data_IF_636080365236
#
_entry.id   IF_636080365236
#
_cell.length_a   1.000
_cell.length_b   1.000
_cell.length_c   1.000
_cell.angle_alpha   90.00
_cell.angle_beta   90.00
_cell.angle_gamma   90.00
#
_symmetry.space_group_name_H-M   'P 1'
#
loop_
_entity.id
_entity.type
_entity.pdbx_description
1 polymer ?
#
# COMPACT_ATOMS: atom_id res chain seq x y z
N UNK A 1 0.62 7.19 -10.77
CA UNK A 1 0.39 5.98 -9.72
C UNK A 1 -0.04 7.11 -8.35
N UNK A 2 -0.84 6.76 -8.18
CA UNK A 2 -1.55 7.65 -6.83
C UNK A 2 -1.12 7.02 -5.28
N UNK A 3 -0.41 7.47 -4.30
CA UNK A 3 0.16 6.72 -3.32
C UNK A 3 -1.32 7.28 -2.49
N UNK A 4 -1.50 6.31 -1.70
CA UNK A 4 -2.30 5.85 -0.71
C UNK A 4 -1.35 5.67 0.86
N UNK A 5 -0.27 6.33 1.06
CA UNK A 5 0.50 6.48 2.34
C UNK A 5 -0.35 6.54 2.86
N UNK A 6 -0.62 5.94 3.71
CA UNK A 6 -1.14 6.01 5.44
C UNK A 6 -2.15 4.86 5.82
N UNK A 7 -3.15 4.27 5.09
CA UNK A 7 -3.45 2.64 5.17
C UNK A 7 -2.61 1.58 5.05
N UNK A 8 -1.51 1.40 4.91
CA UNK A 8 -0.83 0.18 5.24
C UNK A 8 0.84 0.92 5.85
N UNK A 9 0.65 1.66 6.84
CA UNK A 9 2.41 2.05 7.62
C UNK A 9 3.50 1.09 7.45
N UNK A 10 4.32 1.44 7.28
CA UNK A 10 6.05 1.17 6.86
C UNK A 10 6.19 0.28 6.25
N UNK A 11 5.01 -0.10 4.90
CA UNK A 11 4.77 -0.95 3.42
C UNK A 11 5.69 0.34 2.56
N UNK A 12 6.90 -0.70 1.98
CA UNK A 12 7.76 -0.40 0.97
C UNK A 12 7.05 -0.65 -0.30
N UNK A 13 6.62 0.14 -1.27
CA UNK A 13 6.48 -0.71 -2.83
C UNK A 13 8.00 -0.27 -3.46
N UNK A 14 7.71 -1.65 -4.56
CA UNK A 14 9.19 -0.89 -5.43
C UNK A 14 8.71 -1.89 -6.62
N UNK A 15 8.51 -1.42 -8.21
CA UNK A 15 8.35 -2.00 -9.09
C UNK A 15 9.34 -2.21 -9.92
N UNK A 16 9.29 -3.66 -10.07
CA UNK A 16 10.73 -4.03 -11.13
C UNK A 16 10.35 -4.47 -12.68
N UNK A 17 10.25 -4.23 -13.84
CA UNK A 17 10.25 -4.65 -14.77
C UNK A 17 11.74 -5.55 -15.43
N UNK A 18 10.81 -6.69 -16.20
CA UNK A 18 12.10 -7.36 -16.48
C UNK A 18 12.94 -6.76 -17.98
N UNK A 19 14.18 -6.84 -17.81
CA UNK A 19 15.07 -6.66 -19.27
C UNK A 19 14.84 -6.54 -20.63
N UNK A 20 13.84 -7.14 -20.77
CA UNK A 20 13.04 -7.51 -22.06
C UNK A 20 12.00 -6.70 -22.12
N UNK A 21 11.50 -5.94 -23.21
CA UNK A 21 10.34 -5.20 -23.01
C UNK A 21 8.86 -6.26 -23.56
N UNK A 22 8.72 -7.11 -23.05
CA UNK A 22 7.93 -8.25 -22.70
C UNK A 22 6.00 -7.42 -22.20
N UNK A 23 6.84 -6.60 -21.26
CA UNK A 23 5.12 -5.71 -20.69
C UNK A 23 4.92 -6.25 -19.30
N UNK A 24 5.73 -7.55 -18.91
CA UNK A 24 6.33 -8.12 -17.10
C UNK A 24 6.54 -7.12 -16.22
N UNK A 25 5.99 -7.46 -15.40
CA UNK A 25 6.60 -6.71 -13.98
C UNK A 25 6.24 -7.45 -12.55
N UNK A 26 7.33 -7.12 -11.70
CA UNK A 26 7.16 -7.79 -10.69
C UNK A 26 6.79 -7.23 -9.20
N UNK A 27 5.67 -6.38 -8.92
CA UNK A 27 5.45 -5.41 -7.90
C UNK A 27 6.14 -6.49 -6.18
N UNK A 28 6.83 -5.67 -5.93
CA UNK A 28 7.28 -6.08 -4.47
C UNK A 28 6.77 -5.46 -3.49
N UNK A 29 6.47 -5.58 -1.87
CA UNK A 29 6.44 -4.86 -1.31
C UNK A 29 6.87 -6.18 0.14
N UNK A 30 7.85 -4.80 0.44
CA UNK A 30 8.48 -5.40 2.06
C UNK A 30 8.43 -4.51 2.95
N UNK A 31 8.25 -5.01 3.86
CA UNK A 31 8.02 -4.08 5.34
C UNK A 31 9.89 -3.85 6.19
N UNK A 32 9.24 -2.44 6.14
CA UNK A 32 10.19 -1.14 6.61
C UNK A 32 10.82 -1.52 7.77
N UNK A 33 10.49 -2.55 8.61
CA UNK A 33 11.38 -2.83 9.94
C UNK A 33 12.66 -3.35 9.47
N UNK A 34 12.64 -3.65 8.57
CA UNK A 34 14.50 -4.65 7.85
C UNK A 34 14.00 -6.06 7.35
N UNK A 35 15.44 -6.37 6.92
CA UNK A 35 15.56 -7.73 6.25
C UNK A 35 15.04 -8.67 7.11
N UNK A 36 14.89 -9.86 6.71
CA UNK A 36 13.81 -10.78 6.91
C UNK A 36 12.68 -10.90 7.99
N UNK A 37 12.05 -9.48 7.22
CA UNK A 37 10.57 -8.85 7.84
C UNK A 37 9.44 -9.70 6.73
N UNK A 38 8.39 -8.94 6.88
CA UNK A 38 7.10 -9.92 5.89
C UNK A 38 7.52 -9.24 4.25
N UNK A 39 7.38 -9.71 3.69
CA UNK A 39 7.33 -9.43 2.06
C UNK A 39 6.50 -10.18 1.65
N UNK A 40 5.89 -9.49 0.18
CA UNK A 40 4.74 -9.88 -1.07
C UNK A 40 5.53 -9.49 -1.88
N UNK A 41 5.08 -10.44 -3.39
CA UNK A 41 5.77 -10.47 -4.66
C UNK A 41 4.13 -10.54 -5.07
N UNK A 42 4.03 -9.36 -6.30
CA UNK A 42 2.75 -9.71 -7.71
C UNK A 42 3.41 -9.43 -8.91
N UNK A 43 2.85 -10.64 -9.18
CA UNK A 43 3.77 -10.53 -11.00
C UNK A 43 2.22 -10.21 -11.70
N UNK A 44 2.77 -9.39 -12.70
CA UNK A 44 1.98 -8.88 -14.30
C UNK A 44 2.77 -9.46 -15.57
N UNK A 45 2.01 -10.71 -16.10
CA UNK A 45 2.23 -11.11 -16.98
C UNK A 45 0.94 -10.55 -17.95
N UNK A 46 1.48 -9.60 -19.06
CA UNK A 46 0.61 -9.27 -19.85
C UNK A 46 -0.40 -10.07 -20.83
N UNK A 47 -1.54 -9.67 -21.23
CA UNK A 47 -2.31 -10.94 -21.41
C UNK A 47 -2.86 -11.73 -20.39
N UNK A 48 -2.68 -11.89 -19.22
CA UNK A 48 -3.41 -12.42 -18.35
C UNK A 48 -3.96 -11.90 -17.35
N UNK A 49 -5.42 -12.51 -17.02
CA UNK A 49 -6.50 -11.86 -16.33
C UNK A 49 -5.96 -11.82 -14.72
N UNK A 50 -5.11 -12.83 -14.28
CA UNK A 50 -5.18 -12.72 -12.85
C UNK A 50 -3.31 -12.21 -12.31
N UNK A 51 -2.97 -12.01 -11.30
CA UNK A 51 -1.65 -11.84 -11.35
C UNK A 51 -1.78 -12.94 -9.53
N UNK A 52 -0.10 -13.44 -10.04
CA UNK A 52 0.37 -14.34 -9.07
C UNK A 52 1.28 -14.14 -7.87
N UNK A 53 0.34 -14.10 -6.63
CA UNK A 53 0.72 -13.21 -5.65
C UNK A 53 1.62 -14.53 -4.30
N UNK A 54 2.78 -14.15 -4.18
CA UNK A 54 3.53 -14.94 -2.89
C UNK A 54 3.78 -13.84 -1.93
N UNK A 55 3.58 -14.30 -0.95
CA UNK A 55 3.96 -13.25 0.55
C UNK A 55 4.57 -14.55 2.02
N UNK A 56 4.76 -14.50 2.29
CA UNK A 56 5.78 -14.69 3.41
C UNK A 56 6.16 -13.70 4.96
N UNK A 57 6.31 -14.17 6.25
CA UNK A 57 6.51 -13.39 7.30
C UNK A 57 5.30 -12.86 8.42
N UNK A 58 5.40 -12.17 9.19
CA UNK A 58 4.38 -11.96 10.43
C UNK A 58 3.20 -11.35 9.93
N UNK A 59 3.21 -10.76 8.93
CA UNK A 59 2.38 -9.57 8.42
C UNK A 59 1.87 -10.25 6.78
N UNK A 60 0.71 -10.07 6.45
CA UNK A 60 0.04 -10.23 5.03
C UNK A 60 -0.15 -9.04 4.42
N UNK A 61 1.55 -8.38 3.65
CA UNK A 61 1.35 -7.62 3.28
C UNK A 61 0.53 -7.04 1.79
N UNK A 62 0.58 -7.76 1.37
CA UNK A 62 -0.91 -7.95 -0.19
C UNK A 62 -1.61 -7.93 0.22
N UNK A 63 -2.11 -8.47 1.69
CA UNK A 63 -3.82 -8.73 2.27
C UNK A 63 -3.57 -7.39 2.40
N UNK A 64 -3.18 -6.60 2.98
CA UNK A 64 -3.34 -5.15 4.24
C UNK A 64 -3.48 -4.57 2.82
N UNK A 65 -2.44 -4.32 1.31
CA UNK A 65 -2.65 -3.31 0.67
C UNK A 65 -3.62 -3.17 0.02
N UNK A 66 -4.25 -4.45 -0.51
CA UNK A 66 -6.02 -5.24 -1.14
C UNK A 66 -7.00 -4.08 -0.01
N UNK A 67 -6.49 -4.68 1.16
CA UNK A 67 -7.76 -4.13 2.05
C UNK A 67 -7.65 -2.35 1.94
N UNK A 68 -6.45 -1.77 2.06
CA UNK A 68 -6.34 -0.31 1.94
C UNK A 68 -6.85 0.19 0.38
N UNK A 69 -6.32 -0.64 -0.81
CA UNK A 69 -7.31 -0.34 -2.05
C UNK A 69 -8.16 -0.28 -1.81
N UNK A 70 -9.47 -1.11 -0.97
CA UNK A 70 -10.75 -1.40 -1.32
C UNK A 70 -11.35 -0.52 -0.16
N UNK A 71 -10.44 -0.02 0.89
CA UNK A 71 -11.18 0.88 1.80
C UNK A 71 -11.50 2.61 1.13
N UNK A 72 -9.97 2.72 0.25
CA UNK A 72 -10.42 3.92 -0.83
C UNK A 72 -10.86 4.36 -1.72
N UNK A 73 -11.29 2.92 -2.23
CA UNK A 73 -12.66 2.83 -3.17
C UNK A 73 -14.23 3.48 -2.27
N UNK A 74 -14.13 2.67 -1.41
CA UNK A 74 -15.68 3.04 -0.56
C UNK A 74 -15.22 4.49 -0.24
N UNK A 75 -14.09 5.17 0.40
CA UNK A 75 -14.20 6.82 0.39
C UNK A 75 -14.84 7.43 -0.92
N UNK A 76 -14.81 6.53 -2.08
CA UNK A 76 -15.14 7.29 -3.13
C UNK A 76 -14.07 7.84 -3.80
N UNK A 77 -13.00 7.13 -3.86
CA UNK A 77 -11.46 7.56 -4.11
C UNK A 77 -10.84 9.27 -4.18
N UNK A 78 -11.63 9.85 -3.03
CA UNK A 78 -10.79 10.85 -3.01
C UNK A 78 -9.61 10.87 -3.23
N UNK A 79 -9.36 12.40 -4.08
CA UNK A 79 -8.06 12.81 -4.47
C UNK A 79 -7.51 13.19 -3.14
N UNK A 80 -5.77 13.34 -3.12
CA UNK A 80 -4.71 13.24 -2.26
C UNK A 80 -4.90 14.80 -1.60
N UNK A 81 -5.61 15.92 -2.07
CA UNK A 81 -6.01 17.21 -1.51
C UNK A 81 -6.98 17.25 -0.38
N UNK A 82 -7.70 16.10 -0.60
CA UNK A 82 -8.69 15.49 0.50
C UNK A 82 -8.28 15.17 2.07
N UNK A 83 -6.81 14.88 1.79
CA UNK A 83 -5.73 13.95 2.71
C UNK A 83 -5.32 15.14 3.33
N UNK A 84 -5.09 15.53 5.13
CA UNK A 84 -4.28 16.13 5.94
C UNK A 84 -4.21 15.44 6.52
N UNK A 85 -2.42 16.24 7.37
CA UNK A 85 -1.67 15.48 8.15
C UNK A 85 -1.80 17.09 9.24
N UNK A 86 -2.25 16.21 10.75
CA UNK A 86 -1.97 16.91 12.04
C UNK A 86 -0.61 16.22 12.42
N UNK A 87 0.43 17.52 12.85
CA UNK A 87 1.70 16.50 14.05
C UNK A 87 1.97 17.42 15.05
N UNK A 88 1.83 16.89 15.94
CA UNK A 88 1.89 17.08 17.71
C UNK A 88 2.84 16.59 18.28
N UNK A 89 3.36 17.24 19.65
CA UNK A 89 4.61 16.61 20.01
C UNK A 89 4.19 14.65 20.09
N UNK A 90 2.82 14.26 20.17
CA UNK A 90 2.46 13.12 20.37
C UNK A 90 2.77 12.45 19.08
N UNK A 91 3.38 12.92 17.78
CA UNK A 91 3.06 12.39 16.68
C UNK A 91 2.10 12.73 15.77
N UNK A 92 2.18 11.93 14.52
CA UNK A 92 1.52 12.29 13.60
C UNK A 92 0.52 11.29 13.24
N UNK A 93 -0.35 12.36 12.65
CA UNK A 93 -1.73 11.89 12.29
C UNK A 93 -2.70 11.90 10.64
N UNK A 94 -2.82 10.88 9.88
CA UNK A 94 -3.72 11.40 8.45
C UNK A 94 -4.68 11.13 8.71
N UNK A 95 -5.62 11.98 8.14
CA UNK A 95 -7.10 12.30 8.74
C UNK A 95 -7.60 12.53 6.77
N UNK A 96 -8.86 12.14 6.72
CA UNK A 96 -9.67 12.72 5.29
C UNK A 96 -10.96 13.79 5.82
N UNK A 97 -11.06 14.69 4.73
CA UNK A 97 -11.38 15.78 4.46
C UNK A 97 -11.44 16.60 6.16
N UNK A 98 -11.59 16.20 7.54
CA UNK A 98 -11.23 17.02 8.52
C UNK A 98 -10.54 16.28 9.28
N UNK A 99 -9.70 16.92 10.72
CA UNK A 99 -8.40 16.27 11.42
C UNK A 99 -9.52 15.31 12.46
N UNK A 100 -10.63 15.31 12.44
CA UNK A 100 -11.15 14.28 13.21
C UNK A 100 -11.35 13.36 12.65
N UNK A 101 -11.75 12.89 11.40
CA UNK A 101 -11.83 11.65 10.62
C UNK A 101 -10.76 10.93 10.52
N UNK A 102 -9.78 10.34 11.29
CA UNK A 102 -8.31 9.67 11.53
C UNK A 102 -8.72 7.94 10.46
N UNK A 103 -7.37 7.92 9.50
CA UNK A 103 -6.63 7.37 9.12
C UNK A 103 -6.04 6.51 9.88
N UNK A 104 -6.41 5.21 9.98
CA UNK A 104 -5.81 4.28 10.80
C UNK A 104 -6.28 3.39 11.11
N UNK A 105 -5.53 2.26 12.06
CA UNK A 105 -6.48 0.85 12.82
C UNK A 105 -7.11 1.82 13.93
N UNK A 106 -8.44 1.69 13.96
CA UNK A 106 -8.88 1.58 15.39
C UNK A 106 -8.87 1.60 16.67
N UNK A 107 -7.61 1.93 17.54
CA UNK A 107 -7.58 1.52 18.37
C UNK A 107 -8.48 1.67 19.42
#
# INVERSE_FOLDING_TARGET
>A
MERFAGLVPGVRGDLFYGTEPTGEATLWLLDAAGPGCSWASVDHVPGEDAFVVEQAGGRRLWDEVEAAYFQWLRWGRPALTRFGLTVTSDGQRVWLDEPTDLIGPRT
#
